data_IF_866806995094
#
_entry.id   IF_866806995094
#
_cell.length_a   1.000
_cell.length_b   1.000
_cell.length_c   1.000
_cell.angle_alpha   90.00
_cell.angle_beta   90.00
_cell.angle_gamma   90.00
#
_symmetry.space_group_name_H-M   'P 1'
#
loop_
_entity.id
_entity.type
_entity.pdbx_description
1 polymer ?
#
# COMPACT_ATOMS: atom_id res chain seq x y z
N UNK A 1 -6.28 -30.17 14.76
CA UNK A 1 -5.75 -29.69 14.44
C UNK A 1 -5.06 -30.50 13.04
N UNK A 2 -5.11 -30.21 11.50
CA UNK A 2 -4.08 -31.18 10.75
C UNK A 2 -3.51 -30.74 10.08
N UNK A 3 -2.13 -31.09 9.64
CA UNK A 3 -1.43 -30.44 8.71
C UNK A 3 -1.46 -29.24 7.49
N UNK A 4 -2.26 -29.92 7.02
CA UNK A 4 -3.18 -29.29 6.18
C UNK A 4 -4.04 -28.41 6.03
N UNK A 5 -4.75 -28.14 7.57
CA UNK A 5 -5.16 -27.04 8.07
C UNK A 5 -4.41 -26.17 8.59
N UNK A 6 -3.20 -26.37 9.10
CA UNK A 6 -2.33 -25.43 9.57
C UNK A 6 -1.54 -24.82 8.24
N UNK A 7 -1.45 -25.46 7.15
CA UNK A 7 -1.14 -24.82 5.75
C UNK A 7 -2.12 -23.55 5.37
N UNK A 8 -2.94 -24.36 5.00
CA UNK A 8 -4.44 -23.45 5.12
C UNK A 8 -4.31 -21.67 5.70
N UNK A 9 -3.76 -22.27 7.31
CA UNK A 9 -4.05 -21.04 7.94
C UNK A 9 -3.08 -19.77 7.80
N UNK A 10 -2.21 -20.82 7.87
CA UNK A 10 -0.48 -19.83 7.93
C UNK A 10 -0.76 -19.13 5.76
N UNK A 11 -1.39 -19.97 4.65
CA UNK A 11 -1.04 -19.16 3.96
C UNK A 11 -2.65 -17.86 3.79
N UNK A 12 -3.15 -18.51 4.63
CA UNK A 12 -5.00 -16.97 4.47
C UNK A 12 -3.77 -15.91 5.36
N UNK A 13 -3.21 -16.40 6.41
CA UNK A 13 -2.25 -15.27 7.41
C UNK A 13 -1.85 -14.67 6.77
N UNK A 14 -0.77 -14.91 5.59
CA UNK A 14 0.07 -14.51 4.95
C UNK A 14 -0.52 -13.31 3.82
N UNK A 15 -1.49 -13.88 3.15
CA UNK A 15 -2.39 -13.27 2.30
C UNK A 15 -3.22 -11.89 2.47
N UNK A 16 -3.78 -12.20 4.25
CA UNK A 16 -4.17 -11.30 5.04
C UNK A 16 -3.51 -10.14 5.28
N UNK A 17 -2.32 -10.54 5.42
CA UNK A 17 -0.96 -9.23 6.29
C UNK A 17 -0.60 -9.19 4.68
N UNK A 18 -0.36 -9.09 3.74
CA UNK A 18 0.22 -8.64 2.59
C UNK A 18 -1.01 -7.64 2.19
N UNK A 19 -2.46 -8.11 2.03
CA UNK A 19 -3.54 -7.08 1.57
C UNK A 19 -3.82 -5.90 2.96
N UNK A 20 -3.57 -6.20 3.60
CA UNK A 20 -3.62 -4.98 4.78
C UNK A 20 -2.33 -4.42 4.55
N UNK A 21 -1.27 -4.68 4.43
CA UNK A 21 -0.28 -3.56 4.57
C UNK A 21 -0.35 -2.55 2.85
N UNK A 22 -1.06 -3.48 1.72
CA UNK A 22 -1.13 -2.85 0.28
C UNK A 22 -2.50 -1.67 0.74
N UNK A 23 -3.44 -2.10 1.63
CA UNK A 23 -4.50 -1.27 1.95
C UNK A 23 -4.04 -0.20 2.68
N UNK A 24 -2.90 0.20 3.99
CA UNK A 24 -2.54 0.92 4.35
C UNK A 24 -1.73 1.59 3.45
N UNK A 25 -0.96 1.23 2.76
CA UNK A 25 -0.27 1.85 2.17
C UNK A 25 -1.18 3.43 0.75
N UNK A 26 -2.22 2.37 0.56
CA UNK A 26 -3.26 3.30 0.00
C UNK A 26 -4.43 4.23 0.34
N UNK A 27 -4.28 3.78 1.83
CA UNK A 27 -5.33 4.57 2.75
C UNK A 27 -4.46 5.59 2.89
N UNK A 28 -3.40 5.77 3.47
CA UNK A 28 -2.14 6.97 3.83
C UNK A 28 -2.28 7.84 2.29
N UNK A 29 -1.76 7.40 1.28
CA UNK A 29 -1.47 8.11 -0.28
C UNK A 29 -2.77 9.01 -0.99
N UNK A 30 -4.22 8.23 0.07
CA UNK A 30 -5.71 8.54 -0.47
C UNK A 30 -5.95 10.06 0.17
N UNK A 31 -5.26 9.78 1.62
CA UNK A 31 -5.40 10.99 3.09
C UNK A 31 -5.27 12.13 1.98
N UNK A 32 -3.32 11.74 1.82
CA UNK A 32 -2.23 12.81 1.47
C UNK A 32 -2.60 13.29 0.04
N UNK A 33 -3.58 12.69 -0.85
CA UNK A 33 -4.18 13.11 -1.85
C UNK A 33 -3.10 13.08 -3.21
N UNK A 34 -2.21 12.25 -2.69
CA UNK A 34 -0.39 11.58 -3.78
C UNK A 34 -0.87 10.70 -4.42
N UNK A 35 -2.10 9.55 -4.68
CA UNK A 35 -2.49 8.95 -5.73
C UNK A 35 -3.73 9.03 -6.25
N UNK A 36 -3.38 8.93 -7.30
CA UNK A 36 -4.25 9.15 -8.93
C UNK A 36 -4.82 8.05 -9.18
N UNK A 37 -6.44 7.53 -9.50
CA UNK A 37 -6.41 6.02 -10.27
C UNK A 37 -7.47 6.52 -11.64
N UNK A 38 -7.54 6.16 -12.57
CA UNK A 38 -8.25 6.01 -13.93
C UNK A 38 -8.38 4.99 -14.14
N UNK A 39 -9.86 4.61 -14.87
CA UNK A 39 -9.88 3.70 -15.62
C UNK A 39 -10.10 4.45 -17.28
N UNK A 40 -9.19 3.64 -18.30
CA UNK A 40 -9.28 4.19 -19.71
C UNK A 40 -9.32 2.89 -20.59
N UNK A 41 -10.61 2.95 -21.30
CA UNK A 41 -11.00 1.90 -21.97
C UNK A 41 -10.76 0.28 -20.75
N UNK A 42 -10.07 -0.67 -21.46
CA UNK A 42 -9.65 -2.09 -20.49
C UNK A 42 -8.49 -2.01 -19.57
N UNK A 43 -8.08 -0.30 -19.29
CA UNK A 43 -6.82 0.05 -18.44
C UNK A 43 -6.86 0.45 -17.29
N UNK A 44 -6.62 -0.19 -16.43
CA UNK A 44 -6.22 0.92 -15.14
C UNK A 44 -5.07 1.56 -15.43
N UNK A 45 -4.91 2.81 -14.82
CA UNK A 45 -3.84 3.98 -14.61
C UNK A 45 -3.80 3.80 -13.38
N UNK A 46 -2.83 3.83 -12.54
CA UNK A 46 -2.43 4.39 -11.17
C UNK A 46 -1.35 5.41 -11.13
N UNK A 47 -1.19 6.32 -10.44
CA UNK A 47 -0.25 7.63 -10.26
C UNK A 47 -0.31 7.75 -9.06
N UNK A 48 1.25 8.23 -8.25
CA UNK A 48 1.47 8.38 -7.07
C UNK A 48 2.77 9.83 -7.28
N UNK A 49 2.03 10.40 -6.70
CA UNK A 49 3.16 11.71 -6.63
C UNK A 49 3.46 12.23 -7.55
N UNK A 50 1.81 12.31 -9.01
CA UNK A 50 1.94 12.90 -9.88
C UNK A 50 2.69 11.95 -11.26
N UNK A 51 3.69 11.08 -10.82
CA UNK A 51 4.07 9.90 -11.61
C UNK A 51 3.60 9.13 -12.10
N UNK A 52 3.17 8.30 -13.48
CA UNK A 52 2.65 7.48 -13.32
C UNK A 52 3.46 6.14 -12.87
N UNK A 53 2.42 5.30 -12.22
CA UNK A 53 3.18 4.02 -11.74
C UNK A 53 3.07 2.45 -12.36
N UNK A 54 1.28 2.20 -12.71
CA UNK A 54 1.17 1.33 -12.92
C UNK A 54 0.27 1.37 -14.26
N UNK A 55 0.26 0.48 -15.05
CA UNK A 55 -1.03 0.29 -16.08
C UNK A 55 -1.59 -1.28 -15.59
N UNK A 56 -2.75 -1.95 -15.41
CA UNK A 56 -3.17 -2.89 -15.30
C UNK A 56 -4.42 -3.20 -16.12
N UNK A 57 -4.97 -4.45 -16.59
CA UNK A 57 -6.50 -4.93 -16.53
C UNK A 57 -7.56 -4.93 -15.23
N UNK A 58 -6.76 -4.96 -14.20
CA UNK A 58 -7.83 -4.75 -12.80
C UNK A 58 -7.09 -3.62 -12.44
N UNK A 59 -8.21 -3.45 -11.13
CA UNK A 59 -7.53 -2.16 -10.25
C UNK A 59 -6.90 -2.96 -9.01
N UNK A 60 -7.09 -4.13 -8.56
CA UNK A 60 -6.29 -4.72 -7.35
C UNK A 60 -4.65 -4.72 -8.55
N UNK A 61 -4.78 -5.83 -9.54
CA UNK A 61 -3.24 -5.53 -9.86
C UNK A 61 -2.71 -4.06 -10.17
N UNK A 62 -3.14 -2.89 -10.65
CA UNK A 62 -2.47 -1.77 -10.88
C UNK A 62 -2.51 -1.46 -9.76
N UNK A 63 -2.78 -1.73 -8.69
CA UNK A 63 -2.88 -1.27 -6.94
C UNK A 63 -1.63 -1.79 -6.46
N UNK A 64 -1.18 -3.13 -6.87
CA UNK A 64 -0.17 -4.38 -6.26
C UNK A 64 1.24 -3.73 -7.01
N UNK A 65 0.90 -3.62 -8.83
CA UNK A 65 1.90 -3.03 -9.08
C UNK A 65 2.26 -2.23 -9.04
N UNK A 66 1.43 -0.81 -8.54
CA UNK A 66 1.70 0.58 -8.14
C UNK A 66 2.61 0.62 -6.54
N UNK A 67 1.82 -0.31 -5.98
CA UNK A 67 2.70 -0.77 -4.40
C UNK A 67 4.19 -0.89 -4.76
N UNK A 68 4.51 -2.22 -5.52
CA UNK A 68 5.88 -2.47 -5.81
C UNK A 68 6.87 -1.44 -6.01
N UNK A 69 6.34 -1.18 -7.20
CA UNK A 69 7.01 0.22 -8.06
C UNK A 69 7.01 1.62 -6.80
N UNK A 70 6.65 1.78 -5.48
CA UNK A 70 6.50 2.78 -5.00
C UNK A 70 7.30 2.34 -3.41
N UNK A 71 7.43 1.00 -3.54
CA UNK A 71 8.55 0.84 -2.34
C UNK A 71 9.74 0.73 -2.96
N UNK A 72 9.84 -0.21 -4.29
CA UNK A 72 11.53 0.23 -5.33
C UNK A 72 12.25 1.63 -5.34
N UNK A 73 11.23 2.61 -5.23
CA UNK A 73 11.26 4.05 -5.23
C UNK A 73 11.35 4.73 -3.99
N UNK A 74 11.30 4.31 -2.88
CA UNK A 74 11.40 4.69 -1.72
C UNK A 74 10.26 5.87 -1.53
N UNK A 75 8.88 5.76 -2.33
CA UNK A 75 7.90 6.39 -2.27
C UNK A 75 6.78 5.76 -1.60
N UNK A 76 7.65 4.93 -0.83
CA UNK A 76 5.83 4.18 0.63
C UNK A 76 5.62 5.22 1.11
N UNK A 77 4.19 5.16 2.23
CA UNK A 77 3.53 5.61 2.46
C UNK A 77 3.88 5.95 3.53
N UNK A 78 4.73 7.39 3.90
CA UNK A 78 5.17 7.81 5.31
C UNK A 78 6.22 6.87 5.97
N UNK A 79 7.77 7.14 5.72
CA UNK A 79 8.68 7.29 6.43
C UNK A 79 8.39 7.17 7.78
N UNK A 80 8.14 6.99 8.94
CA UNK A 80 8.35 7.17 10.15
C UNK A 80 9.34 8.39 10.66
N UNK A 81 8.43 9.31 10.62
CA UNK A 81 9.27 10.62 11.90
C UNK A 81 8.46 10.37 12.62
N UNK A 82 8.82 9.44 14.05
CA UNK A 82 8.67 9.44 15.46
C UNK A 82 9.93 10.48 15.76
N UNK A 83 9.53 12.05 15.33
CA UNK A 83 9.58 13.28 16.31
C UNK A 83 9.13 13.14 17.49
N UNK A 84 9.06 12.28 18.51
CA UNK A 84 8.47 12.37 19.53
C UNK A 84 9.05 13.83 20.38
N UNK A 85 7.75 14.81 20.13
CA UNK A 85 8.37 16.42 20.93
C UNK A 85 7.31 16.02 22.11
N UNK A 86 8.47 15.49 22.89
CA UNK A 86 8.30 15.42 24.36
C UNK A 86 8.28 17.10 24.39
N UNK A 87 6.94 17.25 25.12
CA UNK A 87 6.62 18.45 25.64
C UNK A 87 7.25 18.23 26.90
N UNK A 88 8.32 18.78 27.45
CA UNK A 88 9.17 19.20 28.65
C UNK A 88 8.06 20.33 29.11
N UNK A 89 7.32 20.03 30.07
CA UNK A 89 6.50 21.25 31.24
C UNK A 89 7.38 21.59 31.95
N UNK A 90 7.46 23.33 31.66
CA UNK A 90 7.73 24.21 32.48
C UNK A 90 7.64 23.26 34.17
N UNK A 91 8.56 23.90 34.92
CA UNK A 91 8.73 23.98 36.66
C UNK A 91 8.86 25.57 36.68
#
# INVERSE_FOLDING_TARGET
MNRMQLVRMQAAATANAEDASLWRWFSALMEEHRIRWCVKGRAWYVSVDNRHVATEGSFDLALRSAHEHAERNGRGAHRDDSGIVETGAHM
#
